data_IF_326162941891
#
_entry.id   IF_326162941891
#
_cell.length_a   1.000
_cell.length_b   1.000
_cell.length_c   1.000
_cell.angle_alpha   90.00
_cell.angle_beta   90.00
_cell.angle_gamma   90.00
#
_symmetry.space_group_name_H-M   'P 1'
#
loop_
_entity.id
_entity.type
_entity.pdbx_description
1 polymer ?
#
# COMPACT_ATOMS: atom_id res chain seq x y z
N UNK A 1 -3.88 28.07 -21.80
CA UNK A 1 -3.98 27.27 -22.47
C UNK A 1 -4.58 26.77 -23.74
N UNK A 2 -4.21 27.27 -24.92
CA UNK A 2 -5.32 27.05 -26.31
C UNK A 2 -5.66 25.76 -26.35
N UNK A 3 -7.10 25.47 -26.42
CA UNK A 3 -7.59 24.38 -26.89
C UNK A 3 -7.63 23.98 -28.04
N UNK A 4 -6.48 22.88 -28.65
CA UNK A 4 -5.97 22.64 -29.65
C UNK A 4 -7.32 21.48 -30.23
N UNK A 5 -7.73 21.49 -31.31
CA UNK A 5 -8.77 21.18 -32.01
C UNK A 5 -8.38 19.62 -32.26
N UNK A 6 -9.00 18.41 -32.12
CA UNK A 6 -8.59 17.51 -32.43
C UNK A 6 -7.27 16.77 -32.15
N UNK A 7 -6.79 16.90 -30.61
CA UNK A 7 -5.90 16.64 -30.13
C UNK A 7 -6.03 15.55 -29.14
N UNK A 8 -5.46 14.70 -28.85
CA UNK A 8 -5.77 13.81 -27.12
C UNK A 8 -5.07 13.64 -26.74
N UNK A 9 -4.85 13.95 -25.51
CA UNK A 9 -3.55 13.77 -24.60
C UNK A 9 -4.05 12.65 -23.23
N UNK A 10 -3.34 11.66 -23.09
CA UNK A 10 -3.40 10.69 -22.24
C UNK A 10 -2.24 10.83 -20.86
N UNK A 11 -2.61 10.94 -20.18
CA UNK A 11 -1.57 11.08 -18.72
C UNK A 11 -2.50 10.01 -17.93
N UNK A 12 -1.42 8.94 -17.78
CA UNK A 12 -1.80 7.40 -17.00
C UNK A 12 -1.58 7.75 -15.41
N UNK A 13 -2.33 7.69 -14.69
CA UNK A 13 -2.27 7.48 -12.92
C UNK A 13 -2.54 6.18 -12.42
N UNK A 14 -1.58 6.50 -11.57
CA UNK A 14 -1.92 4.81 -10.19
C UNK A 14 -2.31 5.64 -9.30
N UNK A 15 -3.57 5.11 -8.76
CA UNK A 15 -4.51 5.74 -7.77
C UNK A 15 -4.00 4.41 -6.57
N UNK A 16 -4.44 4.60 -5.06
CA UNK A 16 -4.47 3.05 -4.17
C UNK A 16 -4.11 3.63 -3.03
N UNK A 17 -4.04 2.86 -1.98
CA UNK A 17 -3.73 2.65 -0.86
C UNK A 17 -1.69 2.04 -0.32
N UNK A 18 -1.45 2.43 0.79
CA UNK A 18 -0.14 1.85 1.11
C UNK A 18 -0.99 1.70 2.68
N UNK A 19 -1.17 -0.03 3.44
CA UNK A 19 -1.00 0.07 4.72
C UNK A 19 -0.04 -0.36 5.25
N UNK A 20 0.46 -0.09 6.92
CA UNK A 20 1.41 -0.99 7.55
C UNK A 20 0.69 -1.09 8.92
N UNK A 21 0.91 -2.15 9.39
CA UNK A 21 0.85 -2.16 11.10
C UNK A 21 1.20 -1.99 11.82
N UNK A 22 0.61 -1.44 12.88
CA UNK A 22 1.59 -0.59 14.21
C UNK A 22 2.01 -1.00 15.14
N UNK A 23 2.40 -2.37 14.87
CA UNK A 23 2.74 -3.59 15.88
C UNK A 23 2.05 -4.13 17.34
N UNK A 24 0.52 -3.40 17.32
CA UNK A 24 -0.42 -3.21 18.33
C UNK A 24 -1.13 -2.42 18.20
N UNK A 25 -2.39 -3.33 18.60
CA UNK A 25 -3.50 -2.60 18.54
C UNK A 25 -3.63 -0.98 19.71
N UNK A 26 -3.46 0.36 19.59
CA UNK A 26 -3.23 1.79 20.18
C UNK A 26 -4.33 1.77 21.11
N UNK A 27 -4.19 1.94 22.23
CA UNK A 27 -4.81 1.95 23.45
C UNK A 27 -5.97 2.91 23.37
N UNK A 28 -5.41 4.23 22.66
CA UNK A 28 -6.58 5.53 22.64
C UNK A 28 -7.90 5.35 22.00
N UNK A 29 -7.75 4.75 20.61
CA UNK A 29 -8.49 4.65 19.93
C UNK A 29 -9.22 3.23 19.09
N UNK A 30 -8.03 2.87 19.55
CA UNK A 30 -7.55 1.00 18.76
C UNK A 30 -7.32 0.80 17.80
N UNK A 31 -6.98 1.60 16.95
CA UNK A 31 -6.15 1.75 15.44
C UNK A 31 -5.48 0.90 15.58
N UNK A 32 -4.95 0.20 14.22
CA UNK A 32 -4.20 -1.14 14.15
C UNK A 32 -3.58 -0.85 13.31
N UNK A 33 -3.42 -0.03 11.95
CA UNK A 33 -2.87 0.18 10.87
C UNK A 33 -2.60 1.86 10.70
N UNK A 34 -1.48 1.95 10.10
CA UNK A 34 -1.35 3.93 9.24
C UNK A 34 -1.37 3.19 7.83
N UNK A 35 -2.42 3.88 7.28
CA UNK A 35 -2.30 4.05 5.86
C UNK A 35 -2.67 5.07 4.60
N UNK A 36 -1.87 4.98 3.75
CA UNK A 36 -1.58 6.54 3.13
C UNK A 36 -2.62 5.90 1.89
N UNK A 37 -3.86 6.74 1.36
CA UNK A 37 -4.29 6.62 -0.01
C UNK A 37 -3.68 7.64 -0.79
N UNK A 38 -3.53 7.47 -2.09
CA UNK A 38 -2.68 8.29 -3.25
C UNK A 38 -3.24 8.97 -4.13
N UNK A 39 -2.41 9.71 -4.88
CA UNK A 39 -2.74 9.54 -6.13
C UNK A 39 -1.17 10.06 -6.90
N UNK A 40 -0.80 8.95 -7.88
CA UNK A 40 0.33 9.72 -8.36
C UNK A 40 0.22 9.76 -10.25
N UNK A 41 1.21 10.00 -10.80
CA UNK A 41 1.72 9.68 -11.61
C UNK A 41 2.16 8.31 -12.27
N UNK A 42 1.75 7.64 -13.39
CA UNK A 42 2.65 6.34 -13.95
C UNK A 42 4.38 6.84 -14.54
N UNK A 43 4.28 7.58 -15.07
CA UNK A 43 5.72 8.31 -15.45
C UNK A 43 6.25 8.70 -14.17
N UNK A 44 7.60 9.34 -14.54
CA UNK A 44 7.76 9.81 -12.91
C UNK A 44 7.90 11.22 -14.12
N UNK A 45 6.71 11.87 -13.94
CA UNK A 45 6.34 13.45 -14.33
C UNK A 45 6.15 14.62 -13.19
N UNK A 46 5.82 15.37 -13.34
CA UNK A 46 5.29 16.43 -12.48
C UNK A 46 3.51 16.36 -12.82
N UNK A 47 2.62 15.74 -12.16
CA UNK A 47 1.46 15.96 -12.09
C UNK A 47 0.59 17.50 -11.90
N UNK A 48 1.76 18.40 -11.17
CA UNK A 48 0.92 19.54 -11.24
C UNK A 48 0.52 20.08 -12.15
N UNK A 49 1.61 19.81 -13.37
CA UNK A 49 0.99 19.75 -15.20
C UNK A 49 -0.24 20.43 -15.41
N UNK A 50 -1.33 19.21 -15.06
CA UNK A 50 -2.10 18.66 -15.43
C UNK A 50 -3.74 18.54 -14.15
N UNK A 51 -3.11 18.60 -13.16
CA UNK A 51 -4.12 18.24 -11.64
C UNK A 51 -3.96 19.59 -10.61
N UNK A 52 -4.76 19.95 -10.59
CA UNK A 52 -4.71 21.08 -9.49
C UNK A 52 -4.58 20.85 -8.18
N UNK A 53 -5.81 19.69 -7.76
CA UNK A 53 -6.35 19.77 -6.75
C UNK A 53 -6.69 18.46 -6.59
N UNK A 54 -6.72 17.37 -5.80
CA UNK A 54 -7.28 15.93 -5.35
C UNK A 54 -7.94 16.09 -4.40
N UNK A 55 -9.35 15.50 -4.01
CA UNK A 55 -9.88 15.70 -3.34
C UNK A 55 -10.02 13.86 -2.70
N UNK A 56 -10.08 13.72 -1.21
CA UNK A 56 -9.96 12.55 -0.97
C UNK A 56 -11.24 12.59 0.39
N UNK A 57 -12.29 11.53 -0.02
CA UNK A 57 -13.48 11.79 0.77
C UNK A 57 -13.38 10.22 2.12
N UNK A 58 -13.35 10.28 3.19
CA UNK A 58 -13.19 9.30 3.69
C UNK A 58 -14.34 8.74 4.63
N UNK A 59 -14.48 7.71 5.40
CA UNK A 59 -15.55 7.68 5.47
C UNK A 59 -16.29 8.65 6.73
N UNK A 60 -17.34 8.65 6.99
CA UNK A 60 -17.80 9.65 7.98
C UNK A 60 -17.66 9.85 9.54
N UNK A 61 -16.98 8.84 9.96
CA UNK A 61 -16.24 8.72 11.26
C UNK A 61 -14.61 9.84 11.74
N UNK A 62 -14.31 9.89 10.09
CA UNK A 62 -13.27 10.43 10.77
C UNK A 62 -13.52 11.91 10.88
N UNK A 63 -12.60 12.94 11.33
CA UNK A 63 -12.72 14.24 11.74
C UNK A 63 -12.23 15.11 10.27
N UNK A 64 -12.88 15.83 9.72
CA UNK A 64 -12.84 16.66 8.16
C UNK A 64 -12.44 15.28 7.24
N UNK A 65 -13.57 14.47 7.20
CA UNK A 65 -13.45 13.24 6.05
C UNK A 65 -13.14 14.03 4.85
N UNK A 66 -13.59 15.33 4.12
CA UNK A 66 -13.17 15.71 3.00
C UNK A 66 -11.92 16.32 2.78
N UNK A 67 -10.79 15.63 2.65
CA UNK A 67 -9.55 16.32 2.61
C UNK A 67 -9.30 16.43 1.03
N UNK A 68 -8.05 17.50 0.99
CA UNK A 68 -8.42 18.50 -0.14
C UNK A 68 -6.83 19.04 -0.42
N UNK A 69 -6.23 18.21 -1.42
CA UNK A 69 -4.65 18.25 -1.58
C UNK A 69 -4.46 19.03 -2.51
N UNK A 70 -3.94 20.27 -2.50
CA UNK A 70 -3.43 21.30 -4.04
C UNK A 70 -1.87 20.93 -4.33
N UNK A 71 -1.19 20.34 -4.12
CA UNK A 71 0.08 19.92 -4.53
C UNK A 71 0.62 18.57 -3.50
N UNK A 72 1.61 18.33 -4.73
CA UNK A 72 2.16 16.87 -4.82
C UNK A 72 3.13 16.81 -3.64
N UNK A 73 3.04 15.89 -2.76
CA UNK A 73 2.57 14.48 -3.09
C UNK A 73 0.98 14.37 -3.12
N UNK A 74 0.44 13.74 -4.08
CA UNK A 74 -1.35 13.87 -3.80
C UNK A 74 -1.75 12.67 -2.61
N UNK A 75 -1.68 12.99 -1.52
CA UNK A 75 -1.95 11.43 -0.54
C UNK A 75 -2.50 11.88 0.58
N UNK A 76 -3.12 11.15 1.20
CA UNK A 76 -3.74 11.57 2.85
C UNK A 76 -3.04 10.06 3.73
N UNK A 77 -2.61 10.51 5.02
CA UNK A 77 -2.15 9.47 5.47
C UNK A 77 -3.16 9.68 6.80
N UNK A 78 -3.63 8.24 7.22
CA UNK A 78 -4.49 8.43 8.58
C UNK A 78 -4.57 6.90 9.39
N UNK A 79 -4.44 6.85 10.53
CA UNK A 79 -4.69 5.32 10.84
C UNK A 79 -6.16 4.93 11.19
N UNK A 80 -6.24 3.52 11.05
CA UNK A 80 -7.74 3.14 11.23
C UNK A 80 -7.51 1.40 11.89
N UNK A 81 -8.55 1.12 11.53
CA UNK A 81 -8.61 -0.68 11.75
C UNK A 81 -9.67 -1.27 11.19
N UNK A 82 -10.38 -0.97 10.22
CA UNK A 82 -11.17 -1.22 9.12
C UNK A 82 -10.94 -0.77 7.90
N UNK A 83 -11.38 -1.02 6.46
CA UNK A 83 -11.47 -1.28 5.72
C UNK A 83 -12.93 -0.25 4.92
N UNK A 84 -12.07 0.68 4.21
CA UNK A 84 -13.62 1.60 3.85
C UNK A 84 -13.06 2.34 2.44
N UNK A 85 -14.48 2.55 1.68
CA UNK A 85 -14.50 2.93 0.90
C UNK A 85 -14.10 4.17 0.37
N UNK A 86 -13.41 5.02 0.05
CA UNK A 86 -12.35 6.69 -0.55
C UNK A 86 -13.16 6.75 -1.68
N UNK A 87 -13.56 7.59 -1.85
CA UNK A 87 -14.12 8.74 -2.88
C UNK A 87 -12.82 9.79 -3.28
N UNK A 88 -12.14 9.32 -4.74
CA UNK A 88 -11.22 10.31 -5.36
C UNK A 88 -11.72 11.11 -6.17
N UNK A 89 -11.58 12.65 -6.08
CA UNK A 89 -11.85 13.34 -7.09
C UNK A 89 -10.81 13.91 -7.69
N UNK A 90 -10.33 13.68 -8.84
CA UNK A 90 -9.08 14.68 -9.37
C UNK A 90 -9.74 16.08 -9.78
N UNK A 91 -9.58 17.24 -9.74
CA UNK A 91 -9.73 18.51 -10.55
C UNK A 91 -8.12 18.93 -11.38
N UNK A 92 -8.64 18.84 -12.90
CA UNK A 92 -7.71 19.72 -13.35
C UNK A 92 -7.15 20.80 -13.19
N UNK A 93 -6.60 21.18 -14.01
CA UNK A 93 -5.29 22.87 -14.42
C UNK A 93 -7.26 23.36 -15.18
N UNK A 94 -7.11 22.92 -16.07
CA UNK A 94 -8.07 23.44 -17.09
C UNK A 94 -9.28 23.19 -16.63
N UNK A 95 -10.55 24.32 -15.78
CA UNK A 95 -11.28 24.44 -15.47
C UNK A 95 -12.89 23.65 -16.21
N UNK A 96 -12.02 23.82 -17.29
CA UNK A 96 -13.80 23.42 -18.34
C UNK A 96 -13.09 21.65 -18.57
N UNK A 97 -12.33 21.16 -18.03
CA UNK A 97 -11.82 19.55 -17.77
C UNK A 97 -13.07 18.87 -17.12
N UNK A 98 -13.55 18.16 -16.86
CA UNK A 98 -14.82 17.79 -16.07
C UNK A 98 -14.07 16.47 -14.96
N UNK A 99 -14.51 17.03 -13.39
CA UNK A 99 -13.02 16.16 -12.79
C UNK A 99 -13.12 14.89 -12.72
N UNK A 100 -12.36 14.00 -12.60
CA UNK A 100 -12.15 12.55 -12.67
C UNK A 100 -12.31 12.13 -11.19
N UNK A 101 -13.85 11.25 -11.24
CA UNK A 101 -14.20 10.49 -10.10
C UNK A 101 -13.51 9.12 -10.22
N UNK A 102 -13.07 8.76 -9.03
CA UNK A 102 -12.51 7.29 -8.71
C UNK A 102 -12.65 6.74 -7.48
N UNK A 103 -12.24 5.22 -7.27
CA UNK A 103 -12.57 4.52 -5.88
C UNK A 103 -11.74 3.89 -5.26
N UNK A 104 -11.29 4.11 -4.76
CA UNK A 104 -10.69 2.87 -4.20
C UNK A 104 -10.62 2.58 -2.59
N UNK A 105 -10.87 0.89 -2.78
CA UNK A 105 -11.14 0.17 -1.07
C UNK A 105 -9.80 -0.03 -0.11
N UNK A 106 -9.54 1.39 0.56
CA UNK A 106 -8.79 0.86 1.81
C UNK A 106 -8.30 -0.46 2.45
N UNK A 107 -7.80 -1.45 1.87
CA UNK A 107 -7.18 -2.51 2.33
C UNK A 107 -6.10 -2.36 3.44
N UNK A 108 -6.58 -3.23 4.69
CA UNK A 108 -5.81 -3.51 5.49
C UNK A 108 -5.47 -4.64 5.72
N UNK A 109 -4.28 -5.22 5.00
CA UNK A 109 -3.93 -6.37 4.92
C UNK A 109 -3.72 -6.56 6.79
N UNK A 110 -4.64 -8.16 6.78
CA UNK A 110 -4.62 -8.41 8.04
C UNK A 110 -3.07 -9.01 8.53
N UNK A 111 -2.41 -8.45 8.68
CA UNK A 111 -1.21 -8.39 9.42
C UNK A 111 -0.65 -9.33 9.93
N UNK A 112 -1.85 -9.77 10.97
CA UNK A 112 -2.02 -11.04 12.03
C UNK A 112 -1.94 -12.34 10.88
N UNK A 113 -2.94 -12.17 9.83
CA UNK A 113 -2.61 -13.46 8.65
C UNK A 113 -1.09 -13.95 7.96
N UNK A 114 -0.34 -12.21 7.83
CA UNK A 114 0.89 -12.55 7.40
C UNK A 114 2.03 -12.49 8.15
N UNK A 115 2.35 -12.23 9.10
CA UNK A 115 3.10 -12.43 10.38
C UNK A 115 2.70 -14.09 10.59
N UNK A 116 1.83 -14.17 11.10
CA UNK A 116 1.57 -15.89 11.10
C UNK A 116 2.14 -16.72 9.96
N UNK A 117 1.87 -16.37 9.03
CA UNK A 117 2.52 -17.40 7.63
C UNK A 117 3.57 -17.15 7.65
N UNK A 118 4.48 -16.06 7.94
CA UNK A 118 5.87 -15.53 7.97
C UNK A 118 5.83 -16.62 8.98
N UNK A 119 5.77 -16.30 10.07
CA UNK A 119 6.37 -17.29 11.62
C UNK A 119 6.43 -18.63 11.29
N UNK A 120 5.52 -19.70 10.74
CA UNK A 120 5.07 -20.24 10.38
C UNK A 120 6.32 -20.77 9.50
N UNK A 121 6.63 -20.10 8.09
CA UNK A 121 7.63 -20.10 7.23
C UNK A 121 9.19 -20.35 7.98
N UNK A 122 9.00 -19.50 9.04
CA UNK A 122 10.42 -19.38 9.51
C UNK A 122 10.37 -20.62 10.34
N UNK A 123 9.57 -20.95 11.06
CA UNK A 123 9.58 -22.56 12.00
C UNK A 123 9.79 -23.63 10.98
N UNK A 124 9.41 -23.69 9.76
CA UNK A 124 9.34 -24.79 8.99
C UNK A 124 11.00 -24.59 8.18
N UNK A 125 11.50 -23.87 8.51
CA UNK A 125 12.75 -23.40 7.74
C UNK A 125 13.69 -23.80 8.81
N UNK A 126 13.96 -23.57 9.75
CA UNK A 126 14.49 -23.98 10.96
C UNK A 126 14.51 -25.29 10.79
N UNK A 127 13.12 -26.22 11.29
CA UNK A 127 13.12 -27.48 10.85
C UNK A 127 14.07 -28.44 9.67
N UNK A 128 13.75 -27.38 8.73
CA UNK A 128 14.74 -28.54 7.32
C UNK A 128 16.59 -27.94 7.63
N UNK A 129 16.72 -26.77 8.47
CA UNK A 129 18.16 -26.45 8.06
C UNK A 129 18.71 -27.44 8.93
N UNK A 130 17.41 -27.58 10.51
CA UNK A 130 18.07 -28.75 11.50
C UNK A 130 18.27 -30.61 10.55
N UNK A 131 17.36 -30.90 9.87
CA UNK A 131 17.30 -32.14 9.03
C UNK A 131 18.23 -31.85 8.15
N UNK A 132 18.79 -31.06 7.74
CA UNK A 132 20.16 -31.28 6.81
C UNK A 132 21.37 -31.34 7.49
N UNK A 133 21.61 -30.63 8.67
CA UNK A 133 22.82 -30.96 9.74
C UNK A 133 22.58 -32.17 10.15
N UNK A 134 21.62 -33.08 10.54
CA UNK A 134 21.08 -34.17 11.02
C UNK A 134 21.74 -35.28 9.89
N UNK A 135 21.34 -35.12 8.96
CA UNK A 135 21.33 -35.74 7.39
C UNK A 135 23.38 -35.43 7.41
N UNK A 136 23.86 -34.30 7.11
CA UNK A 136 24.98 -34.63 6.99
C UNK A 136 26.25 -35.02 8.26
N UNK A 137 25.65 -34.71 9.09
CA UNK A 137 26.24 -35.70 10.47
C UNK A 137 26.42 -37.30 10.29
N UNK A 138 25.11 -38.22 10.32
CA UNK A 138 25.04 -39.12 9.70
C UNK A 138 26.13 -39.57 8.34
N UNK A 139 26.23 -38.94 7.64
CA UNK A 139 26.87 -38.58 6.41
C UNK A 139 28.58 -38.97 6.70
N UNK A 140 29.23 -38.25 7.87
CA UNK A 140 30.55 -38.02 7.86
C UNK A 140 30.96 -39.47 9.10
N UNK A 141 29.45 -39.98 9.55
CA UNK A 141 29.81 -41.11 10.44
C UNK A 141 29.76 -42.14 9.84
N UNK A 142 29.22 -42.21 8.97
CA UNK A 142 29.57 -43.69 7.58
C UNK A 142 30.54 -43.41 6.60
N UNK A 143 31.51 -42.49 6.91
CA UNK A 143 32.46 -42.10 5.86
C UNK A 143 33.51 -42.52 6.90
N UNK A 144 33.84 -41.90 8.35
CA UNK A 144 34.37 -42.57 9.22
C UNK A 144 34.78 -43.74 9.36
N UNK A 145 33.22 -44.41 9.20
CA UNK A 145 33.42 -46.22 9.33
C UNK A 145 33.72 -46.56 8.16
N UNK A 146 33.81 -46.04 6.60
CA UNK A 146 34.02 -47.15 5.93
C UNK A 146 35.73 -46.54 5.37
N UNK A 147 35.95 -46.05 6.35
CA UNK A 147 37.52 -45.14 6.09
C UNK A 147 38.97 -46.02 7.32
N UNK A 148 38.03 -46.86 8.01
CA UNK A 148 39.00 -47.32 9.33
C UNK A 148 39.11 -49.81 8.11
#
# INVERSE_FOLDING_TARGET
MERVKDKIFIRPIVYGNTAHYLGKKREEDGHTHEWTVFVKPYYNEDPSKYIRKVQFKLHDSYANATRMVEKPPYEVTETGWGEFEIQIRIYFVDVNEKPMRKMSIVQEKKFEEVEYRLDRLREKSERLIKACYDEDEEVDDLKSQISE
#
